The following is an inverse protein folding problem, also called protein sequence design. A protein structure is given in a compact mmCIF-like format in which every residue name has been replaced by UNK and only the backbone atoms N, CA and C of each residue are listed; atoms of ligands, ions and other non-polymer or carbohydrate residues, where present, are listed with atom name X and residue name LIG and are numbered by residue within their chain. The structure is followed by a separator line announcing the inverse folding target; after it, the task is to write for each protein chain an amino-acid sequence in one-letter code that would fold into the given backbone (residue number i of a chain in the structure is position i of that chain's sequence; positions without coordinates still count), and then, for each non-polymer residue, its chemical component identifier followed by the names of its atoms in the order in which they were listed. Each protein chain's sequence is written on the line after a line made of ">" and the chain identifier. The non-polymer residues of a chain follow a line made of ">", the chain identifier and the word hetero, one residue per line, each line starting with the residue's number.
data_IF_536206000343
#
_entry.id   IF_536206000343
#
_cell.length_a   1.000
_cell.length_b   1.000
_cell.length_c   1.000
_cell.angle_alpha   90.00
_cell.angle_beta   90.00
_cell.angle_gamma   90.00
#
_symmetry.space_group_name_H-M   'P 1'
#
loop_
_entity.id
_entity.type
_entity.pdbx_description
1 polymer ?
#
# COMPACT_ATOMS: atom_id res chain seq x y z
N UNK A 1 -29.15 -5.45 3.69
CA UNK A 1 -29.36 -6.57 2.95
C UNK A 1 -28.49 -6.60 1.81
N UNK A 2 -27.58 -7.34 1.58
CA UNK A 2 -26.81 -7.19 0.67
C UNK A 2 -26.98 -8.10 -0.85
N UNK A 3 -28.21 -6.90 -1.30
CA UNK A 3 -29.09 -6.96 -2.62
C UNK A 3 -28.01 -6.20 -3.97
N UNK A 4 -27.58 -8.02 -4.20
CA UNK A 4 -26.76 -8.03 -5.77
C UNK A 4 -27.73 -7.81 -6.20
N UNK A 5 -27.16 -6.54 -7.20
CA UNK A 5 -28.44 -6.42 -8.31
C UNK A 5 -27.51 -6.86 -9.60
N UNK A 6 -28.17 -8.28 -10.33
CA UNK A 6 -27.29 -8.86 -11.17
C UNK A 6 -28.17 -7.62 -12.74
N UNK A 7 -27.19 -6.39 -12.96
CA UNK A 7 -27.58 -5.96 -13.98
C UNK A 7 -26.66 -6.90 -15.63
N UNK A 8 -28.28 -7.82 -16.56
CA UNK A 8 -27.60 -8.02 -17.30
C UNK A 8 -28.06 -7.21 -18.85
N UNK A 9 -26.84 -6.74 -19.57
CA UNK A 9 -26.78 -6.10 -21.00
C UNK A 9 -26.88 -6.96 -21.72
N UNK A 10 -27.80 -6.78 -22.42
CA UNK A 10 -28.17 -7.70 -23.45
C UNK A 10 -28.12 -7.08 -24.95
N UNK A 11 -27.40 -7.28 -25.93
CA UNK A 11 -27.65 -5.90 -27.26
C UNK A 11 -28.06 -7.72 -28.40
N UNK A 12 -29.31 -7.12 -29.01
CA UNK A 12 -29.76 -7.82 -29.76
C UNK A 12 -29.56 -7.48 -31.51
N UNK A 13 -29.31 -8.03 -32.27
CA UNK A 13 -29.17 -7.54 -33.67
C UNK A 13 -30.69 -8.35 -34.22
N UNK A 14 -31.54 -7.52 -35.44
CA UNK A 14 -32.32 -8.10 -36.28
C UNK A 14 -31.73 -7.71 -37.42
N UNK A 15 -31.99 -8.97 -38.02
CA UNK A 15 -31.56 -9.54 -39.39
C UNK A 15 -33.07 -8.60 -40.13
N UNK A 16 -32.49 -7.91 -41.20
CA UNK A 16 -33.43 -6.91 -41.92
C UNK A 16 -34.92 -7.99 -42.30
N UNK A 17 -35.30 -9.45 -42.71
CA UNK A 17 -35.86 -10.31 -43.11
C UNK A 17 -36.40 -11.59 -42.04
N UNK A 18 -35.82 -11.32 -40.65
CA UNK A 18 -36.04 -12.33 -39.88
C UNK A 18 -36.72 -11.80 -38.90
N UNK A 19 -37.58 -12.21 -38.18
CA UNK A 19 -38.83 -11.96 -36.91
C UNK A 19 -38.05 -12.38 -35.63
N UNK A 20 -36.87 -13.09 -35.88
CA UNK A 20 -36.37 -13.49 -34.78
C UNK A 20 -35.20 -12.23 -34.23
N UNK A 21 -35.13 -12.26 -33.29
CA UNK A 21 -33.86 -11.05 -32.45
C UNK A 21 -32.63 -12.11 -32.09
N UNK A 22 -30.95 -12.21 -32.93
CA UNK A 22 -29.96 -12.85 -32.40
C UNK A 22 -29.37 -11.55 -30.89
N UNK A 23 -29.08 -12.43 -30.18
CA UNK A 23 -27.89 -11.68 -29.13
C UNK A 23 -26.82 -11.69 -29.61
N UNK A 24 -26.26 -10.38 -29.61
CA UNK A 24 -24.72 -10.67 -30.35
C UNK A 24 -23.82 -9.69 -28.89
N UNK A 25 -24.31 -9.27 -27.97
CA UNK A 25 -23.27 -9.42 -26.64
C UNK A 25 -24.23 -9.40 -25.74
N UNK A 26 -23.29 -10.09 -24.40
CA UNK A 26 -24.23 -10.23 -23.61
C UNK A 26 -23.26 -10.47 -22.02
N UNK A 27 -23.29 -9.30 -21.42
CA UNK A 27 -22.68 -8.84 -20.23
C UNK A 27 -23.70 -8.86 -18.89
N UNK A 28 -23.20 -9.48 -17.63
CA UNK A 28 -23.70 -9.59 -16.53
C UNK A 28 -22.65 -8.83 -15.81
N UNK A 29 -23.28 -7.52 -15.07
CA UNK A 29 -22.74 -7.09 -13.66
C UNK A 29 -23.43 -6.88 -12.32
N UNK A 30 -22.44 -7.76 -11.91
CA UNK A 30 -23.15 -7.91 -10.53
C UNK A 30 -22.33 -6.46 -9.33
N UNK A 31 -23.85 -5.74 -8.99
CA UNK A 31 -23.06 -4.96 -8.09
C UNK A 31 -23.93 -4.94 -6.89
N UNK A 32 -23.42 -4.82 -5.42
CA UNK A 32 -23.54 -4.55 -4.45
C UNK A 32 -24.34 -3.42 -3.96
N UNK A 33 -26.04 -3.17 -3.55
CA UNK A 33 -26.57 -2.27 -2.97
C UNK A 33 -25.92 -1.37 -2.34
N UNK A 34 -25.81 -2.58 -1.53
CA UNK A 34 -25.62 -2.29 0.23
C UNK A 34 -24.75 -2.86 0.81
N UNK A 35 -23.63 -2.28 1.55
CA UNK A 35 -22.69 -2.45 2.43
C UNK A 35 -22.93 -3.63 3.19
N UNK A 36 -22.02 -4.49 3.80
CA UNK A 36 -22.31 -5.61 4.71
C UNK A 36 -22.44 -4.61 5.66
N UNK A 37 -23.85 -5.40 6.46
CA UNK A 37 -24.33 -5.02 7.82
C UNK A 37 -24.00 -5.42 8.77
N UNK A 38 -23.55 -5.22 10.03
CA UNK A 38 -23.40 -5.57 11.33
C UNK A 38 -24.91 -6.12 11.91
N UNK A 39 -25.38 -7.17 12.08
CA UNK A 39 -26.70 -6.76 13.13
C UNK A 39 -25.81 -7.31 14.81
N UNK A 40 -25.18 -7.62 15.02
CA UNK A 40 -24.63 -8.00 16.75
C UNK A 40 -23.47 -7.90 16.58
N UNK A 41 -22.44 -7.23 17.76
CA UNK A 41 -21.36 -7.28 17.81
C UNK A 41 -21.44 -7.77 19.46
N UNK A 42 -20.13 -8.86 19.72
CA UNK A 42 -20.18 -9.13 21.32
C UNK A 42 -18.57 -9.43 21.38
N UNK A 43 -18.38 -8.81 22.47
CA UNK A 43 -17.05 -8.97 23.00
C UNK A 43 -16.91 -10.03 23.93
N UNK A 44 -15.41 -11.09 24.11
CA UNK A 44 -15.34 -11.83 24.56
C UNK A 44 -13.68 -11.93 25.18
N UNK A 45 -13.51 -11.95 26.62
CA UNK A 45 -11.82 -11.87 26.29
C UNK A 45 -11.31 -13.55 26.26
N UNK A 46 -10.13 -13.68 25.57
CA UNK A 46 -9.46 -14.90 25.98
C UNK A 46 -8.16 -14.78 26.85
N UNK A 47 -7.77 -13.80 27.45
CA UNK A 47 -6.88 -13.59 28.37
C UNK A 47 -6.86 -12.01 28.30
N UNK A 48 -6.42 -11.19 29.58
CA UNK A 48 -6.81 -9.80 30.21
C UNK A 48 -6.32 -9.06 29.05
N UNK A 49 -5.31 -9.28 27.76
CA UNK A 49 -4.93 -7.82 27.27
C UNK A 49 -5.64 -8.45 25.42
N UNK A 50 -6.48 -9.41 25.06
CA UNK A 50 -6.89 -10.11 24.27
C UNK A 50 -8.43 -10.22 23.97
N UNK A 51 -9.24 -9.17 23.31
CA UNK A 51 -10.43 -9.05 23.13
C UNK A 51 -10.53 -9.69 21.70
N UNK A 52 -11.64 -10.81 22.13
CA UNK A 52 -12.18 -11.47 21.00
C UNK A 52 -13.43 -10.62 20.75
N UNK A 53 -13.52 -10.05 19.28
CA UNK A 53 -14.99 -9.38 18.99
C UNK A 53 -15.19 -10.57 17.88
N UNK A 54 -16.45 -11.06 18.32
CA UNK A 54 -17.40 -11.88 17.26
C UNK A 54 -18.66 -10.90 16.97
N UNK A 55 -19.02 -10.89 15.26
CA UNK A 55 -20.15 -10.21 14.83
C UNK A 55 -20.77 -11.33 14.25
N UNK A 56 -21.94 -10.82 13.86
CA UNK A 56 -23.24 -11.01 12.92
C UNK A 56 -23.02 -10.37 11.78
N UNK A 57 -22.57 -10.47 10.71
CA UNK A 57 -23.40 -9.64 9.64
C UNK A 57 -25.08 -10.54 9.48
N UNK A 58 -25.72 -9.42 9.15
CA UNK A 58 -27.85 -9.46 8.63
C UNK A 58 -27.68 -10.54 7.85
N UNK A 59 -27.10 -10.92 6.49
CA UNK A 59 -26.94 -11.37 5.37
C UNK A 59 -25.52 -12.56 5.56
N UNK A 60 -24.98 -13.35 6.03
CA UNK A 60 -23.75 -13.47 6.39
C UNK A 60 -23.36 -14.61 4.74
N UNK A 61 -24.37 -15.35 4.32
CA UNK A 61 -23.97 -16.31 3.44
C UNK A 61 -23.15 -15.34 2.17
N UNK A 62 -24.02 -14.10 2.11
CA UNK A 62 -23.90 -12.85 0.98
C UNK A 62 -22.44 -12.46 1.11
N UNK A 63 -22.25 -12.21 2.11
CA UNK A 63 -21.61 -11.23 2.28
C UNK A 63 -20.04 -11.49 3.75
N UNK A 64 -19.83 -13.01 3.46
CA UNK A 64 -19.39 -13.80 4.34
C UNK A 64 -17.43 -13.37 4.01
N UNK A 65 -17.27 -13.20 2.58
CA UNK A 65 -15.79 -12.97 1.63
C UNK A 65 -15.66 -11.43 2.00
N UNK A 66 -16.36 -10.56 2.30
CA UNK A 66 -16.20 -9.05 2.53
C UNK A 66 -15.70 -8.65 3.74
N UNK A 67 -14.39 -8.03 3.35
CA UNK A 67 -13.66 -7.36 4.36
C UNK A 67 -14.34 -6.25 5.54
N UNK A 68 -14.58 -6.18 6.57
CA UNK A 68 -15.05 -5.13 7.95
C UNK A 68 -13.45 -4.60 8.43
N UNK A 69 -13.27 -3.18 8.58
CA UNK A 69 -12.61 -2.20 9.41
C UNK A 69 -13.09 -2.20 10.93
N UNK A 70 -12.51 -2.64 11.42
CA UNK A 70 -12.92 -2.35 13.11
C UNK A 70 -11.91 -0.56 13.50
N UNK A 71 -12.61 -0.04 14.13
CA UNK A 71 -11.80 1.43 14.36
C UNK A 71 -12.22 1.17 16.08
N UNK A 72 -11.25 0.70 17.14
CA UNK A 72 -11.15 0.89 18.48
C UNK A 72 -10.60 2.46 18.76
N UNK A 73 -11.83 2.78 20.12
CA UNK A 73 -11.54 4.14 20.47
C UNK A 73 -10.96 4.25 21.89
N UNK A 74 -10.10 4.46 22.33
CA UNK A 74 -9.87 4.56 23.69
C UNK A 74 -8.67 5.77 24.13
N UNK A 75 -7.66 5.22 25.11
CA UNK A 75 -6.82 5.67 25.09
C UNK A 75 -5.73 5.45 23.69
N UNK A 76 -5.78 4.98 23.06
CA UNK A 76 -4.97 4.82 21.71
C UNK A 76 -6.21 4.37 20.83
N UNK A 77 -6.15 4.66 19.20
CA UNK A 77 -6.73 4.57 18.44
C UNK A 77 -6.08 2.58 17.56
N UNK A 78 -6.86 2.12 17.50
CA UNK A 78 -6.35 0.77 16.87
C UNK A 78 -7.35 0.73 15.92
N UNK A 79 -6.94 0.44 14.72
CA UNK A 79 -7.51 -0.10 13.17
C UNK A 79 -7.17 -1.27 12.52
N UNK A 80 -7.94 -2.42 12.65
CA UNK A 80 -7.68 -3.64 12.63
C UNK A 80 -9.25 -4.11 11.20
N UNK A 81 -8.54 -5.09 10.43
CA UNK A 81 -9.43 -5.39 9.37
C UNK A 81 -9.22 -7.07 9.58
N UNK A 82 -10.60 -7.57 9.14
CA UNK A 82 -10.91 -8.89 9.17
C UNK A 82 -12.04 -9.48 8.91
N UNK A 83 -12.03 -10.48 7.94
CA UNK A 83 -13.15 -11.58 7.46
C UNK A 83 -13.38 -12.18 8.14
N UNK A 84 -14.58 -12.84 7.96
CA UNK A 84 -15.08 -14.15 8.47
C UNK A 84 -16.50 -13.47 9.94
N UNK A 85 -16.24 -13.86 10.78
CA UNK A 85 -17.17 -13.69 12.25
C UNK A 85 -16.09 -13.75 13.33
N UNK A 86 -15.37 -13.52 13.17
CA UNK A 86 -14.12 -13.46 14.87
C UNK A 86 -13.14 -12.70 14.29
N UNK A 87 -12.32 -11.49 15.28
CA UNK A 87 -11.18 -11.03 15.10
C UNK A 87 -10.73 -10.81 16.54
N UNK A 88 -9.44 -11.13 16.47
CA UNK A 88 -8.41 -11.02 17.71
C UNK A 88 -7.87 -9.86 17.74
N UNK A 89 -8.31 -8.48 18.56
CA UNK A 89 -7.08 -7.49 18.75
C UNK A 89 -6.56 -7.48 20.34
N UNK A 90 -5.63 -8.22 19.68
CA UNK A 90 -4.48 -8.21 20.65
C UNK A 90 -4.05 -6.28 21.18
N UNK A 91 -2.95 -6.46 22.24
CA UNK A 91 -2.47 -5.00 23.09
C UNK A 91 -3.86 -3.92 23.21
N UNK A 92 -4.76 -4.43 23.72
CA UNK A 92 -5.72 -3.41 24.66
C UNK A 92 -5.26 -3.13 25.99
N UNK A 93 -5.01 -1.81 25.93
CA UNK A 93 -4.37 -1.17 27.50
C UNK A 93 -5.82 -1.81 28.54
N UNK A 94 -4.62 -2.02 29.59
CA UNK A 94 -6.04 -2.84 31.00
C UNK A 94 -6.58 -1.14 31.62
N UNK A 95 -7.58 -1.61 32.76
CA UNK A 95 -8.70 -0.60 32.84
C UNK A 95 -8.42 0.77 31.77
N UNK A 96 -8.93 0.10 30.66
CA UNK A 96 -9.00 1.11 29.81
C UNK A 96 -10.84 0.80 29.12
N UNK A 97 -11.61 1.79 28.57
CA UNK A 97 -12.37 1.14 27.91
C UNK A 97 -12.25 1.60 26.53
N UNK A 98 -12.62 0.99 25.49
CA UNK A 98 -12.52 1.34 23.94
C UNK A 98 -13.99 1.19 23.88
N UNK A 99 -14.59 2.01 22.45
CA UNK A 99 -16.03 1.96 21.30
C UNK A 99 -15.32 1.47 20.16
N UNK A 100 -15.79 -0.02 19.99
CA UNK A 100 -15.64 -0.41 19.05
C UNK A 100 -16.75 0.12 18.01
N UNK A 101 -16.24 0.28 16.50
CA UNK A 101 -17.34 0.37 15.16
C UNK A 101 -16.56 -0.08 14.42
N UNK A 102 -17.42 -0.96 14.05
CA UNK A 102 -17.26 -1.70 12.04
C UNK A 102 -17.78 -1.17 11.19
N UNK A 103 -16.76 -1.20 10.41
CA UNK A 103 -17.67 -0.58 8.49
C UNK A 103 -17.05 -1.48 7.70
N UNK A 104 -17.42 -1.47 6.48
CA UNK A 104 -16.95 -2.11 5.45
C UNK A 104 -15.65 -1.41 5.06
N UNK A 105 -14.62 -2.38 4.76
CA UNK A 105 -13.62 -1.42 4.20
C UNK A 105 -13.74 -0.82 2.83
N UNK A 106 -14.21 -1.47 1.91
CA UNK A 106 -14.60 -1.19 0.45
C UNK A 106 -15.71 -1.47 -0.02
N UNK A 107 -16.42 0.09 0.03
CA UNK A 107 -17.47 0.20 -0.65
C UNK A 107 -16.87 0.98 -1.85
N UNK A 108 -18.63 1.07 -3.22
CA UNK A 108 -18.38 1.84 -4.54
C UNK A 108 -18.73 3.14 -4.08
N UNK A 109 -18.43 4.04 -4.19
CA UNK A 109 -18.71 5.92 -4.32
C UNK A 109 -19.77 5.99 -4.36
N UNK A 110 -20.79 5.22 -4.72
CA UNK A 110 -22.39 5.60 -4.42
C UNK A 110 -22.97 4.28 -3.48
N UNK A 111 -22.37 3.65 -2.55
CA UNK A 111 -22.96 2.77 -1.96
C UNK A 111 -23.35 3.58 -0.15
N UNK A 112 -24.15 3.21 0.18
CA UNK A 112 -24.71 3.90 1.37
C UNK A 112 -24.00 2.56 2.77
N UNK A 113 -23.27 3.63 3.20
CA UNK A 113 -22.46 2.65 4.92
C UNK A 113 -22.85 3.02 5.98
N UNK A 114 -23.35 1.43 6.68
CA UNK A 114 -23.96 1.72 7.84
C UNK A 114 -22.33 1.23 8.81
N UNK A 115 -22.01 1.82 10.03
CA UNK A 115 -21.43 1.60 10.95
C UNK A 115 -22.23 0.98 11.76
N UNK A 116 -21.30 0.36 12.97
CA UNK A 116 -22.67 -0.73 13.73
C UNK A 116 -22.70 0.07 14.76
N UNK A 117 -23.59 -0.53 15.77
CA UNK A 117 -23.58 0.45 16.96
C UNK A 117 -22.53 0.05 17.76
N UNK A 118 -21.80 1.13 18.67
CA UNK A 118 -20.72 1.10 19.11
C UNK A 118 -20.69 0.45 20.35
N UNK A 119 -19.77 -0.86 20.11
CA UNK A 119 -19.81 -1.36 21.78
C UNK A 119 -18.50 -1.41 22.48
N UNK A 120 -18.99 -1.07 23.54
CA UNK A 120 -18.39 -0.68 24.38
C UNK A 120 -17.44 -1.99 24.87
N UNK A 121 -16.30 -2.00 25.09
CA UNK A 121 -15.17 -2.79 25.51
C UNK A 121 -14.69 -2.58 26.43
N UNK A 122 -15.15 -2.48 28.34
CA UNK A 122 -14.17 -2.76 28.96
C UNK A 122 -13.21 -3.75 29.34
N UNK A 123 -11.93 -3.53 29.26
CA UNK A 123 -10.86 -4.00 29.16
C UNK A 123 -10.88 -4.53 31.07
N UNK A 124 -11.42 -5.35 31.43
CA UNK A 124 -11.28 -5.66 33.12
C UNK A 124 -9.50 -5.66 33.19
N UNK A 125 -9.08 -4.60 34.35
CA UNK A 125 -7.92 -5.21 35.16
C UNK A 125 -8.52 -6.20 35.84
N UNK A 126 -8.37 -7.57 35.18
CA UNK A 126 -8.41 -8.30 35.71
C UNK A 126 -6.78 -8.33 36.93
N UNK A 127 -6.94 -7.95 37.81
CA UNK A 127 -5.41 -8.07 38.29
C UNK A 127 -4.50 -8.87 37.63
N UNK A 128 -3.23 -8.51 37.13
CA UNK A 128 -2.65 -9.34 36.18
C UNK A 128 -2.69 -10.95 37.77
N UNK A 129 -3.02 -11.83 36.94
CA UNK A 129 -2.45 -12.77 37.41
C UNK A 129 -0.80 -13.10 37.01
N UNK A 130 0.02 -12.71 38.65
CA UNK A 130 1.24 -12.16 38.64
C UNK A 130 2.28 -12.57 38.15
N UNK A 131 1.94 -13.87 37.46
CA UNK A 131 2.59 -15.18 37.41
C UNK A 131 2.77 -15.37 36.11
N UNK A 132 2.41 -14.67 35.16
CA UNK A 132 3.14 -14.92 33.57
C UNK A 132 3.82 -14.00 33.05
N UNK A 133 5.16 -14.90 32.22
CA UNK A 133 6.15 -13.66 31.31
C UNK A 133 5.62 -14.56 29.87
N UNK A 134 5.83 -13.56 28.90
CA UNK A 134 5.30 -13.11 27.85
C UNK A 134 6.65 -13.49 26.72
N UNK A 135 7.07 -14.07 25.59
CA UNK A 135 8.11 -13.90 24.57
C UNK A 135 7.53 -13.57 23.52
N UNK A 136 7.42 -13.01 22.70
CA UNK A 136 7.36 -12.59 21.26
C UNK A 136 8.33 -12.87 20.39
N UNK A 137 8.72 -13.70 19.40
CA UNK A 137 9.20 -14.00 18.39
C UNK A 137 8.80 -13.84 16.81
N UNK A 138 9.41 -12.92 16.15
CA UNK A 138 9.31 -12.29 15.12
C UNK A 138 10.93 -12.83 13.72
N UNK A 139 10.51 -14.21 13.01
CA UNK A 139 11.38 -14.24 11.91
C UNK A 139 10.45 -14.75 10.39
N UNK A 140 12.31 -14.79 9.62
CA UNK A 140 11.87 -15.41 8.85
C UNK A 140 12.15 -17.18 8.33
N UNK A 141 11.19 -17.65 8.49
CA UNK A 141 11.99 -19.01 8.52
C UNK A 141 13.12 -19.01 7.38
N UNK A 142 13.73 -18.73 5.83
CA UNK A 142 13.82 -19.37 4.84
C UNK A 142 15.50 -18.61 5.58
N UNK A 143 15.53 -17.54 6.50
CA UNK A 143 16.32 -16.78 6.84
C UNK A 143 17.03 -16.98 8.57
N UNK A 144 17.35 -17.72 9.30
CA UNK A 144 17.86 -18.20 10.63
C UNK A 144 18.34 -17.08 11.22
N UNK A 145 19.25 -15.79 10.16
CA UNK A 145 20.01 -14.65 11.30
C UNK A 145 18.53 -13.51 11.60
N UNK A 146 17.55 -13.36 10.84
CA UNK A 146 16.80 -12.67 10.66
C UNK A 146 15.60 -13.34 11.91
N UNK A 147 15.54 -13.41 13.27
CA UNK A 147 15.21 -13.01 14.07
C UNK A 147 15.01 -12.19 15.12
N UNK A 148 13.92 -11.57 15.65
CA UNK A 148 13.82 -10.80 16.56
C UNK A 148 12.72 -11.64 17.99
N UNK A 149 13.21 -10.98 18.93
CA UNK A 149 12.72 -11.67 20.39
C UNK A 149 12.42 -10.88 21.23
N UNK A 150 11.52 -10.38 21.74
CA UNK A 150 11.60 -9.56 22.81
C UNK A 150 10.26 -10.39 23.72
N UNK A 151 10.58 -9.63 24.90
CA UNK A 151 9.80 -9.45 26.32
C UNK A 151 8.51 -8.93 26.36
N UNK A 152 8.58 -7.69 25.76
CA UNK A 152 7.91 -6.26 25.49
C UNK A 152 6.81 -6.82 24.87
N UNK A 153 5.89 -6.59 24.29
CA UNK A 153 4.63 -6.37 23.67
C UNK A 153 4.61 -6.05 22.20
N UNK A 154 6.38 -5.53 22.33
CA UNK A 154 6.57 -4.72 21.06
C UNK A 154 7.91 -5.58 20.54
N UNK A 155 8.05 -6.51 19.63
CA UNK A 155 8.93 -6.58 18.63
C UNK A 155 9.21 -5.77 17.24
N UNK A 156 10.50 -5.91 17.35
CA UNK A 156 11.36 -4.80 16.16
C UNK A 156 12.09 -6.16 15.36
N UNK A 157 11.80 -6.31 14.02
CA UNK A 157 13.22 -6.90 13.12
C UNK A 157 13.46 -6.27 12.27
N UNK A 158 14.88 -6.08 11.80
CA UNK A 158 15.31 -5.48 11.01
C UNK A 158 15.82 -6.12 10.11
N UNK A 159 16.78 -5.48 8.42
CA UNK A 159 17.28 -5.78 7.74
C UNK A 159 16.30 -7.09 6.86
N UNK A 160 15.43 -7.13 7.06
CA UNK A 160 14.54 -7.87 5.90
C UNK A 160 14.83 -7.09 4.66
N UNK A 161 15.17 -8.29 3.67
CA UNK A 161 14.96 -7.74 1.94
C UNK A 161 13.80 -7.06 1.75
N UNK A 162 14.08 -5.91 0.94
CA UNK A 162 12.89 -5.21 0.14
C UNK A 162 12.82 -5.59 -1.28
N UNK A 163 11.12 -5.58 -1.48
CA UNK A 163 11.20 -5.02 -2.78
C UNK A 163 10.77 -7.09 -3.30
N UNK A 164 11.13 -8.17 -2.33
CA UNK A 164 10.52 -9.09 -2.66
C UNK A 164 9.79 -9.70 -1.37
N UNK A 165 8.59 -10.90 -2.25
CA UNK A 165 7.57 -11.08 -1.02
C UNK A 165 8.48 -11.87 0.02
N UNK A 166 8.52 -12.17 1.83
CA UNK A 166 8.63 -12.40 2.56
C UNK A 166 8.23 -13.36 3.29
N UNK A 167 7.84 -14.57 3.70
CA UNK A 167 7.34 -15.29 4.86
C UNK A 167 7.72 -14.81 6.00
N UNK A 168 6.99 -14.11 6.90
CA UNK A 168 7.34 -13.81 8.30
C UNK A 168 6.41 -15.14 9.02
N UNK A 169 7.33 -15.49 10.47
CA UNK A 169 6.83 -16.27 11.31
C UNK A 169 6.73 -15.24 12.59
N UNK A 170 5.19 -14.79 12.89
CA UNK A 170 5.39 -14.88 14.51
C UNK A 170 4.92 -15.63 15.50
N UNK A 171 5.63 -16.15 16.46
CA UNK A 171 5.30 -16.79 17.53
C UNK A 171 4.94 -15.90 18.70
N UNK A 172 4.20 -16.32 19.61
CA UNK A 172 3.86 -15.82 21.15
C UNK A 172 4.23 -17.17 21.84
N UNK A 173 4.96 -16.89 22.88
CA UNK A 173 5.14 -18.22 24.09
C UNK A 173 4.64 -17.19 25.38
N UNK A 174 4.10 -18.19 26.21
CA UNK A 174 3.84 -18.03 27.66
C UNK A 174 4.53 -18.73 28.63
N UNK A 175 4.98 -18.61 29.84
CA UNK A 175 5.66 -19.00 30.86
C UNK A 175 4.87 -18.67 32.09
N UNK A 176 4.20 -19.40 32.89
CA UNK A 176 3.92 -19.62 34.01
C UNK A 176 5.26 -19.15 35.27
N UNK A 177 4.65 -18.55 36.19
CA UNK A 177 6.16 -18.28 37.24
C UNK A 177 6.54 -19.27 37.84
N UNK A 178 5.53 -20.00 37.81
CA UNK A 178 5.38 -21.68 38.24
C UNK A 178 5.96 -22.54 37.68
N UNK A 179 6.66 -22.04 36.19
CA UNK A 179 7.27 -22.86 35.28
C UNK A 179 8.39 -22.68 35.23
N UNK A 180 9.13 -23.39 34.11
CA UNK A 180 10.64 -23.22 34.06
C UNK A 180 10.80 -22.97 32.69
N UNK A 181 9.70 -23.35 31.44
CA UNK A 181 9.80 -22.96 30.24
C UNK A 181 8.75 -22.32 30.00
N UNK A 182 9.62 -21.83 28.59
CA UNK A 182 7.80 -21.11 27.93
C UNK A 182 7.66 -22.25 26.92
N UNK A 183 6.03 -22.04 26.61
CA UNK A 183 5.04 -22.55 26.15
C UNK A 183 4.77 -21.85 24.69
N UNK A 184 4.46 -22.31 23.79
CA UNK A 184 3.87 -21.64 22.32
C UNK A 184 2.31 -21.96 22.56
N UNK A 185 2.16 -20.54 22.87
CA UNK A 185 0.43 -20.72 22.69
C UNK A 185 -0.43 -20.31 21.43
N UNK A 186 0.88 -19.53 20.55
CA UNK A 186 0.34 -18.65 19.04
C UNK A 186 1.59 -18.92 18.19
N UNK A 187 1.16 -19.33 16.88
CA UNK A 187 1.94 -19.09 15.48
C UNK A 187 1.23 -18.69 14.15
N UNK A 188 1.47 -17.76 13.90
CA UNK A 188 0.78 -17.57 12.23
C UNK A 188 2.02 -16.88 11.06
N UNK A 189 2.02 -17.68 10.21
CA UNK A 189 2.73 -16.92 9.08
C UNK A 189 2.06 -16.47 7.98
N UNK A 190 3.17 -15.74 7.51
CA UNK A 190 1.93 -14.13 7.03
C UNK A 190 3.39 -13.90 5.64
N UNK A 191 2.49 -13.59 4.45
CA UNK A 191 3.39 -13.30 3.30
C UNK A 191 3.51 -11.25 3.41
N UNK A 192 4.35 -10.99 3.33
CA UNK A 192 4.95 -9.43 3.16
C UNK A 192 5.84 -9.06 2.13
N UNK A 193 5.28 -8.35 1.82
CA UNK A 193 6.79 -7.32 0.70
C UNK A 193 7.22 -6.35 0.71
N UNK A 194 8.14 -5.84 1.33
CA UNK A 194 8.62 -4.70 2.33
C UNK A 194 8.52 -4.12 0.99
N UNK A 195 7.72 -2.95 0.37
CA UNK A 195 8.31 -2.43 -1.14
C UNK A 195 8.18 -0.47 -1.25
N UNK A 196 8.89 -0.42 0.04
CA UNK A 196 9.62 0.90 0.06
C UNK A 196 10.58 1.23 0.34
N UNK A 197 11.64 0.95 -0.72
CA UNK A 197 12.92 1.44 -0.16
C UNK A 197 13.47 2.46 -0.44
N UNK A 198 14.50 2.66 0.20
CA UNK A 198 14.76 4.46 0.39
C UNK A 198 15.73 4.66 -0.95
N UNK A 199 15.08 6.02 -0.96
CA UNK A 199 16.34 6.38 -2.39
C UNK A 199 16.85 7.63 -1.99
N UNK A 200 18.33 7.86 -2.24
CA UNK A 200 19.05 8.44 -1.94
C UNK A 200 20.27 9.36 -2.91
N UNK A 201 21.32 9.81 -2.98
CA UNK A 201 22.20 10.51 -3.37
C UNK A 201 21.65 10.61 -4.77
N UNK A 202 20.32 11.67 -4.87
CA UNK A 202 20.27 12.25 -5.98
C UNK A 202 21.04 13.10 -7.09
N UNK A 203 21.42 12.80 -7.83
CA UNK A 203 22.09 13.70 -8.67
C UNK A 203 21.58 13.88 -10.40
N UNK A 204 22.65 15.12 -10.63
CA UNK A 204 21.39 15.61 -11.85
C UNK A 204 23.26 15.65 -13.50
N UNK A 205 23.11 15.44 -13.93
CA UNK A 205 23.96 15.57 -14.93
C UNK A 205 23.76 16.27 -16.12
N UNK A 206 23.85 17.36 -16.77
CA UNK A 206 23.89 17.86 -17.93
C UNK A 206 25.24 18.18 -18.67
N UNK A 207 25.04 17.40 -18.99
CA UNK A 207 26.19 17.32 -20.49
C UNK A 207 25.64 17.57 -21.81
N UNK A 208 26.02 18.90 -22.31
CA UNK A 208 25.72 19.03 -23.77
C UNK A 208 24.67 18.35 -24.35
N UNK A 209 23.98 18.20 -24.15
CA UNK A 209 22.89 16.99 -24.65
C UNK A 209 20.98 17.39 -24.63
N UNK A 210 20.39 16.99 -24.76
CA UNK A 210 19.11 17.21 -25.04
C UNK A 210 18.02 16.81 -23.67
N UNK A 211 18.95 16.48 -22.98
CA UNK A 211 18.64 15.38 -21.89
C UNK A 211 19.29 15.49 -20.48
N UNK A 212 18.46 15.88 -19.45
CA UNK A 212 19.27 16.10 -18.06
C UNK A 212 19.15 14.38 -17.68
N UNK A 213 20.65 13.75 -17.12
CA UNK A 213 20.44 12.70 -17.14
C UNK A 213 20.21 12.43 -15.08
N UNK A 214 19.35 11.77 -14.29
CA UNK A 214 19.48 11.99 -13.14
C UNK A 214 20.17 10.41 -12.71
N UNK A 215 20.52 10.43 -11.65
CA UNK A 215 20.93 9.09 -10.97
C UNK A 215 20.71 8.88 -9.86
N UNK A 216 20.65 8.22 -9.18
CA UNK A 216 20.34 8.13 -7.39
C UNK A 216 20.67 6.42 -7.02
N UNK A 217 20.61 6.57 -5.51
CA UNK A 217 21.14 5.04 -4.98
C UNK A 217 19.72 4.45 -4.47
N UNK A 218 19.42 2.81 -4.60
CA UNK A 218 18.21 2.30 -4.03
C UNK A 218 19.02 1.68 -3.16
N UNK A 219 18.47 1.96 -1.62
CA UNK A 219 17.95 0.46 -0.90
C UNK A 219 18.03 -0.61 -1.11
N UNK A 220 18.98 -1.34 -0.31
CA UNK A 220 18.63 -2.72 -1.54
C UNK A 220 18.41 -2.94 -2.96
N UNK A 221 19.84 -2.26 -3.46
CA UNK A 221 19.56 -2.51 -4.93
C UNK A 221 18.87 -3.86 -5.41
N UNK A 222 19.66 -4.48 -5.30
CA UNK A 222 19.53 -6.11 -5.93
C UNK A 222 18.30 -6.68 -5.80
N UNK A 223 17.43 -6.40 -4.92
CA UNK A 223 16.20 -6.54 -4.85
C UNK A 223 15.41 -5.65 -5.12
N UNK A 224 15.69 -4.42 -5.37
CA UNK A 224 14.85 -3.26 -5.62
C UNK A 224 14.78 -2.88 -7.11
N UNK A 225 16.22 -3.20 -8.01
CA UNK A 225 16.10 -2.33 -9.27
C UNK A 225 15.13 -2.15 -9.58
N UNK A 226 14.16 -3.36 -10.23
CA UNK A 226 12.79 -3.44 -10.52
C UNK A 226 11.83 -2.61 -10.62
N UNK A 227 12.06 -2.16 -8.92
CA UNK A 227 10.25 -1.53 -8.55
C UNK A 227 10.71 0.07 -9.12
N UNK A 228 9.40 0.21 -9.75
CA UNK A 228 9.11 1.13 -9.92
C UNK A 228 8.61 2.47 -9.13
N UNK A 229 9.80 3.52 -9.46
CA UNK A 229 9.33 4.96 -8.75
C UNK A 229 9.06 6.05 -9.56
N UNK A 230 8.62 7.00 -8.81
CA UNK A 230 7.86 8.19 -8.94
C UNK A 230 8.48 9.51 -8.64
N UNK A 231 9.25 10.48 -9.80
CA UNK A 231 9.61 11.71 -9.58
C UNK A 231 9.13 12.77 -10.20
N UNK A 232 8.84 13.28 -9.20
CA UNK A 232 8.14 14.66 -9.12
C UNK A 232 9.60 15.80 -9.36
N UNK A 233 9.50 16.73 -10.23
CA UNK A 233 10.30 17.65 -10.87
C UNK A 233 9.33 18.96 -10.39
N UNK A 234 9.85 19.98 -10.04
CA UNK A 234 8.71 21.09 -9.81
C UNK A 234 9.78 21.68 -10.23
N UNK A 235 9.33 22.76 -11.49
CA UNK A 235 10.09 24.12 -12.23
C UNK A 235 8.61 25.22 -12.20
N UNK A 236 8.91 25.27 -13.71
CA UNK A 236 7.56 26.22 -13.91
C UNK A 236 6.16 25.82 -14.48
N UNK A 237 6.70 24.47 -14.57
CA UNK A 237 5.38 23.21 -14.98
C UNK A 237 6.48 22.04 -13.33
N UNK A 238 5.31 21.42 -13.38
CA UNK A 238 5.66 19.98 -12.91
C UNK A 238 5.77 18.82 -13.56
N UNK A 239 6.66 18.60 -13.60
CA UNK A 239 6.74 17.30 -14.25
C UNK A 239 7.08 16.22 -13.32
N UNK A 240 5.76 14.86 -14.08
CA UNK A 240 6.14 13.55 -13.29
C UNK A 240 6.86 12.77 -14.26
N UNK A 241 7.41 11.91 -13.74
CA UNK A 241 8.16 11.08 -14.60
C UNK A 241 7.98 9.63 -13.84
N UNK A 242 8.42 8.11 -14.37
CA UNK A 242 8.36 6.85 -13.86
C UNK A 242 9.58 6.60 -14.23
N UNK A 243 10.32 5.75 -13.04
CA UNK A 243 12.14 5.08 -13.64
C UNK A 243 11.88 3.90 -12.71
N UNK A 244 13.07 2.94 -13.21
CA UNK A 244 13.46 1.96 -12.47
C UNK A 244 14.46 1.68 -13.04
N UNK A 245 15.73 1.19 -11.96
CA UNK A 245 17.10 1.14 -11.79
C UNK A 245 17.55 2.42 -10.76
N UNK A 246 18.52 3.03 -11.38
CA UNK A 246 18.94 4.12 -10.66
C UNK A 246 19.86 5.53 -11.79
N UNK A 247 19.19 5.38 -12.60
CA UNK A 247 19.22 6.24 -13.65
C UNK A 247 18.13 6.19 -15.08
N UNK A 248 17.92 7.64 -14.84
CA UNK A 248 17.06 7.79 -15.98
C UNK A 248 16.87 9.16 -16.67
N UNK A 249 16.82 9.54 -17.77
CA UNK A 249 17.06 10.51 -19.11
C UNK A 249 15.68 11.39 -19.11
N UNK A 250 15.75 12.60 -18.71
CA UNK A 250 14.49 13.37 -18.94
C UNK A 250 14.48 14.35 -20.23
N UNK A 251 14.14 14.25 -21.17
CA UNK A 251 14.05 14.89 -22.50
C UNK A 251 13.25 16.53 -21.70
N UNK A 252 13.64 17.04 -22.87
CA UNK A 252 12.31 18.78 -23.42
C UNK A 252 12.53 19.46 -21.59
N UNK A 253 13.10 19.37 -20.66
CA UNK A 253 13.63 20.27 -19.41
C UNK A 253 14.02 21.73 -20.33
N UNK A 254 13.38 22.73 -19.84
CA UNK A 254 13.73 24.12 -20.27
C UNK A 254 15.27 24.78 -19.43
N UNK A 255 16.15 24.90 -20.95
CA UNK A 255 17.19 25.95 -20.30
C UNK A 255 17.11 26.79 -19.22
N UNK A 256 18.11 27.52 -18.66
CA UNK A 256 18.21 28.06 -17.54
C UNK A 256 16.93 27.99 -16.44
N UNK A 257 16.15 26.54 -16.81
CA UNK A 257 15.29 26.68 -15.36
C UNK A 257 15.75 25.61 -14.13
N UNK A 258 15.54 26.30 -13.28
CA UNK A 258 15.64 25.30 -11.68
C UNK A 258 14.56 24.48 -11.72
N UNK A 259 14.61 22.97 -11.54
CA UNK A 259 13.90 22.48 -11.27
C UNK A 259 14.03 21.65 -9.24
N UNK A 260 12.99 20.97 -8.68
CA UNK A 260 13.42 20.65 -7.54
C UNK A 260 13.03 19.11 -7.67
N UNK A 261 13.73 17.80 -7.92
CA UNK A 261 13.57 16.99 -7.70
C UNK A 261 12.78 16.21 -6.08
N UNK A 262 11.69 15.09 -6.25
CA UNK A 262 11.44 14.69 -5.40
C UNK A 262 11.11 13.00 -6.09
N UNK A 263 12.07 12.19 -4.86
CA UNK A 263 11.68 10.61 -5.66
C UNK A 263 10.65 9.89 -4.66
N UNK A 264 9.55 8.91 -4.83
CA UNK A 264 9.20 8.23 -4.15
C UNK A 264 9.01 6.89 -4.76
N UNK A 265 8.71 5.72 -3.91
CA UNK A 265 8.68 4.00 -4.88
C UNK A 265 6.88 4.68 -5.00
N UNK A 266 6.61 3.89 -6.25
CA UNK A 266 5.19 3.58 -6.47
C UNK A 266 4.69 2.36 -6.15
N UNK A 267 3.31 2.32 -5.84
CA UNK A 267 2.46 1.08 -5.54
C UNK A 267 3.26 0.14 -4.60
N UNK A 268 2.92 0.96 -3.09
CA UNK A 268 3.40 0.17 -2.14
C UNK A 268 2.02 -0.17 -1.51
N UNK A 269 2.09 -1.09 -0.16
CA UNK A 269 1.17 -1.63 0.20
C UNK A 269 0.56 0.05 1.61
N UNK A 270 -0.61 -0.44 1.75
CA UNK A 270 -1.34 0.93 2.48
C UNK A 270 -0.72 0.77 3.66
N UNK A 271 0.19 -0.08 4.37
CA UNK A 271 0.88 -0.16 5.78
C UNK A 271 2.31 0.39 5.78
N UNK A 272 2.50 0.16 4.54
CA UNK A 272 4.10 0.34 4.36
C UNK A 272 4.20 2.04 4.72
N UNK A 273 5.01 2.52 5.45
CA UNK A 273 5.33 3.65 5.74
C UNK A 273 6.58 3.77 4.56
N UNK A 274 5.80 5.67 3.66
CA UNK A 274 6.58 5.68 2.70
C UNK A 274 7.77 6.97 2.67
N UNK A 275 8.88 6.86 2.78
CA UNK A 275 10.03 8.23 2.92
C UNK A 275 10.00 8.96 1.49
N UNK A 276 9.75 10.00 1.43
CA UNK A 276 10.09 10.50 -0.14
C UNK A 276 11.98 10.85 0.34
N UNK A 277 12.12 10.93 -0.89
CA UNK A 277 13.70 11.53 -1.22
C UNK A 277 14.06 12.89 -0.38
N UNK A 278 15.06 12.83 -0.01
CA UNK A 278 15.57 14.18 0.20
C UNK A 278 15.50 15.24 -0.58
N UNK A 279 15.11 16.62 -1.09
CA UNK A 279 15.13 17.84 -2.05
C UNK A 279 16.72 17.91 -3.11
N UNK A 280 16.37 17.26 -4.41
CA UNK A 280 18.07 17.85 -4.88
C UNK A 280 17.22 18.87 -6.48
N UNK A 281 18.12 19.73 -5.98
CA UNK A 281 17.91 20.63 -6.94
C UNK A 281 18.71 20.96 -8.14
N UNK A 282 18.68 21.36 -9.42
CA UNK A 282 19.40 21.63 -10.27
C UNK A 282 18.86 22.93 -11.17
N UNK A 283 19.60 22.89 -12.04
CA UNK A 283 19.56 24.39 -13.23
C UNK A 283 19.62 23.82 -14.41
N UNK A 284 18.99 23.61 -15.48
CA UNK A 284 19.19 22.80 -17.26
C UNK A 284 20.40 24.04 -17.65
N UNK A 285 21.59 23.12 -18.23
CA UNK A 285 22.62 24.62 -18.51
C UNK A 285 22.36 24.29 -19.89
N UNK A 286 22.49 25.52 -20.84
CA UNK A 286 22.71 25.97 -21.99
C UNK A 286 23.44 25.12 -22.27
N UNK A 287 23.18 24.68 -23.75
CA UNK A 287 24.30 24.09 -24.85
C UNK A 287 25.18 25.28 -24.71
N UNK A 288 26.43 25.67 -24.65
CA UNK A 288 27.21 26.14 -25.59
C UNK A 288 27.43 25.70 -26.79
N UNK A 289 26.96 26.73 -28.14
CA UNK A 289 27.05 26.66 -29.26
C UNK A 289 27.99 26.67 -29.49
N UNK A 290 28.94 25.59 -29.54
CA UNK A 290 29.93 25.04 -30.14
C UNK A 290 29.96 25.02 -31.93
N UNK A 291 29.74 26.42 -31.68
CA UNK A 291 29.74 26.26 -33.63
C UNK A 291 30.00 27.69 -33.85
N UNK A 292 31.17 27.94 -33.89
CA UNK A 292 31.46 29.23 -34.70
C UNK A 292 31.26 29.39 -35.94
N UNK A 293 30.30 30.47 -36.33
CA UNK A 293 30.56 30.24 -37.85
C UNK A 293 30.49 31.98 -37.47
N UNK A 294 32.06 32.29 -37.47
CA UNK A 294 32.60 32.67 -37.95
C UNK A 294 33.20 32.52 -39.63
N UNK A 295 33.26 33.09 -40.23
CA UNK A 295 33.52 33.12 -41.88
C UNK A 295 32.88 31.87 -42.21
N UNK A 296 31.24 32.10 -43.12
CA UNK A 296 30.63 32.35 -44.21
C UNK A 296 30.42 33.11 -44.92
N UNK A 297 31.38 33.97 -45.75
CA UNK A 297 30.98 34.95 -46.66
C UNK A 297 29.48 34.67 -47.59
N UNK A 298 28.56 35.88 -47.38
CA UNK A 298 27.36 35.37 -48.97
C UNK A 298 27.72 34.60 -49.59
N UNK A 299 26.90 33.28 -50.05
CA UNK A 299 26.55 32.49 -51.03
C UNK A 299 25.37 32.80 -51.49
N UNK A 300 25.17 33.55 -53.00
CA UNK A 300 23.98 33.79 -53.85
C UNK A 300 23.71 32.68 -54.00
N UNK A 301 22.76 32.35 -54.16
CA UNK A 301 21.61 31.60 -54.79
C UNK A 301 20.55 31.83 -55.50
N UNK A 302 21.09 31.45 -56.99
CA UNK A 302 20.29 31.82 -57.69
C UNK A 302 19.47 30.39 -58.21
N UNK A 303 17.88 30.16 -58.02
CA UNK A 303 17.24 29.04 -58.22
C UNK A 303 16.58 29.15 -59.60
N UNK A 304 16.48 28.08 -60.56
CA UNK A 304 16.12 27.89 -61.61
C UNK A 304 15.09 27.17 -61.72
N UNK A 305 13.79 27.72 -61.65
CA UNK A 305 12.28 26.92 -61.67
C UNK A 305 12.01 26.28 -62.94
N UNK A 306 12.21 24.91 -62.91
CA UNK A 306 11.22 23.85 -63.97
C UNK A 306 10.35 23.24 -63.34
N UNK A 307 8.94 23.64 -64.06
CA UNK A 307 8.06 22.93 -64.32
C UNK A 307 7.67 21.51 -65.32
N UNK A 308 7.36 20.36 -64.92
CA UNK A 308 6.83 19.64 -65.49
C UNK A 308 5.38 19.11 -64.47
#
# INVERSE_FOLDING_TARGET
>A
MCKEIVLKFEIYEKKKNDEDFKIIFSKEYKKSLEAPKISEMKVRFDDAKTAIITWKLQDYENCKDKELQFALFGDKTVIQMAKGQEIRVPFLTADKSYIVHAFPNHVDKETTVYMSAGLEIKVLDYKESPDSDYKYELEIPSNTELKAVSTSNKVILCGIPLCIPQVLKFTISKKLKTETDFRKIFTEEFEKTLGAPRISDIVSESSDSLFVTLRWKLQDRENCKNKKLVFNLYGDTTIMQLAMGEEMKIPGLKHGQTYTVYAFPSHVDSETHVYMSAPHSFTVTELESIYAFKDLASVNVHYKVFTA
#
